data_IF_050514930604
#
_entry.id   IF_050514930604
#
_cell.length_a   1.000
_cell.length_b   1.000
_cell.length_c   1.000
_cell.angle_alpha   90.00
_cell.angle_beta   90.00
_cell.angle_gamma   90.00
#
_symmetry.space_group_name_H-M   'P 1'
#
loop_
_entity.id
_entity.type
_entity.pdbx_description
1 polymer ?
#
# COMPACT_ATOMS: atom_id res chain seq x y z
N UNK A 1 6.07 -2.65 -26.25
CA UNK A 1 5.79 -2.16 -27.68
C UNK A 1 5.17 -1.04 -27.26
N UNK A 2 5.03 -0.05 -28.75
CA UNK A 2 4.29 1.21 -28.68
C UNK A 2 3.28 0.78 -30.15
N UNK A 3 2.98 1.26 -30.19
CA UNK A 3 1.50 1.52 -31.65
C UNK A 3 1.79 2.83 -32.43
N UNK A 4 2.74 2.50 -33.42
CA UNK A 4 2.77 3.74 -34.67
C UNK A 4 1.80 4.28 -35.69
N UNK A 5 1.39 5.45 -35.52
CA UNK A 5 0.06 5.64 -36.18
C UNK A 5 -0.44 4.60 -37.88
N UNK A 6 0.24 4.19 -38.13
CA UNK A 6 -0.01 3.27 -38.82
C UNK A 6 -0.16 1.79 -38.88
N UNK A 7 -0.42 1.65 -37.34
CA UNK A 7 -0.70 0.01 -36.77
C UNK A 7 0.36 -0.92 -36.48
N UNK A 8 1.85 -0.45 -36.51
CA UNK A 8 2.98 -1.24 -36.76
C UNK A 8 3.24 -1.02 -34.89
N UNK A 9 3.64 -2.02 -34.07
CA UNK A 9 3.81 -2.74 -33.13
C UNK A 9 5.38 -2.46 -33.03
N UNK A 10 5.84 -1.45 -32.28
CA UNK A 10 7.24 -1.61 -32.42
C UNK A 10 8.42 -1.53 -31.19
N UNK A 11 9.22 -2.27 -30.83
CA UNK A 11 10.14 -2.43 -29.33
C UNK A 11 9.85 -0.58 -28.88
N UNK A 12 10.02 -0.53 -27.62
CA UNK A 12 9.85 0.57 -26.97
C UNK A 12 11.68 0.62 -26.67
N UNK A 13 12.34 1.95 -26.76
CA UNK A 13 13.49 2.39 -26.68
C UNK A 13 14.19 2.10 -25.07
N UNK A 14 15.34 1.38 -24.98
CA UNK A 14 16.02 1.46 -23.56
C UNK A 14 16.03 2.82 -22.79
N UNK A 15 16.09 3.87 -23.39
CA UNK A 15 16.09 5.28 -22.92
C UNK A 15 14.53 5.43 -22.42
N UNK A 16 13.95 5.27 -23.64
CA UNK A 16 12.50 4.91 -22.55
C UNK A 16 12.10 4.53 -21.80
N UNK A 17 12.26 2.92 -21.92
CA UNK A 17 12.64 2.02 -20.67
C UNK A 17 13.02 2.75 -19.75
N UNK A 18 14.26 3.34 -19.64
CA UNK A 18 15.24 3.94 -18.37
C UNK A 18 14.37 5.24 -17.45
N UNK A 19 13.67 5.83 -18.18
CA UNK A 19 12.95 7.04 -17.99
C UNK A 19 11.88 6.93 -17.10
N UNK A 20 11.16 5.84 -17.78
CA UNK A 20 9.64 5.30 -16.62
C UNK A 20 10.30 4.69 -15.13
N UNK A 21 11.38 3.36 -15.53
CA UNK A 21 12.07 3.32 -14.16
C UNK A 21 12.76 4.21 -13.21
N UNK A 22 13.13 5.56 -13.95
CA UNK A 22 13.35 6.58 -13.03
C UNK A 22 12.11 6.99 -12.29
N UNK A 23 11.15 7.30 -13.20
CA UNK A 23 9.64 8.10 -12.27
C UNK A 23 9.40 7.37 -11.40
N UNK A 24 9.08 5.55 -11.89
CA UNK A 24 8.53 4.48 -10.98
C UNK A 24 9.38 4.58 -9.53
N UNK A 25 10.69 4.74 -9.51
CA UNK A 25 11.77 4.82 -8.38
C UNK A 25 11.60 5.96 -7.48
N UNK A 26 11.47 7.71 -7.89
CA UNK A 26 11.14 8.57 -7.63
C UNK A 26 9.42 8.55 -7.00
N UNK A 27 8.64 7.92 -7.41
CA UNK A 27 7.14 7.72 -6.78
C UNK A 27 7.36 7.10 -5.60
N UNK A 28 8.44 6.08 -5.60
CA UNK A 28 7.83 5.04 -4.90
C UNK A 28 8.61 5.47 -3.30
N UNK A 29 9.76 6.55 -3.92
CA UNK A 29 10.84 7.00 -2.68
C UNK A 29 10.01 8.17 -1.48
N UNK A 30 8.71 8.69 -2.79
CA UNK A 30 7.93 9.43 -2.51
C UNK A 30 6.83 9.09 -1.62
N UNK A 31 6.48 7.97 -1.72
CA UNK A 31 5.18 7.19 -1.02
C UNK A 31 5.88 6.92 0.05
N UNK A 32 6.93 6.31 0.71
CA UNK A 32 7.91 5.70 1.52
C UNK A 32 7.84 6.95 2.68
N UNK A 33 8.47 8.35 2.21
CA UNK A 33 9.15 9.49 2.53
C UNK A 33 7.80 9.18 3.58
N UNK A 34 6.31 10.12 2.49
CA UNK A 34 5.10 10.47 3.22
C UNK A 34 4.66 9.57 4.09
N UNK A 35 4.69 8.36 3.68
CA UNK A 35 4.21 7.14 5.04
C UNK A 35 4.95 7.40 6.30
N UNK A 36 6.61 7.25 5.96
CA UNK A 36 7.15 7.53 7.57
C UNK A 36 6.83 8.76 8.22
N UNK A 37 6.90 9.65 7.17
CA UNK A 37 6.52 10.90 7.81
C UNK A 37 5.31 11.00 8.63
N UNK A 38 3.88 10.37 8.11
CA UNK A 38 2.83 10.36 8.90
C UNK A 38 2.77 9.29 10.19
N UNK A 39 3.38 8.05 9.78
CA UNK A 39 3.42 7.02 10.84
C UNK A 39 4.15 7.50 12.36
N UNK A 40 5.48 8.66 12.01
CA UNK A 40 6.15 9.11 13.08
C UNK A 40 5.16 10.08 13.80
N UNK A 41 4.45 11.17 12.85
CA UNK A 41 3.23 11.87 13.29
C UNK A 41 2.39 11.96 14.27
N UNK A 42 1.92 10.29 13.65
CA UNK A 42 0.76 10.02 14.24
C UNK A 42 0.95 8.14 14.95
N UNK A 43 1.99 8.53 15.69
CA UNK A 43 2.45 7.89 16.41
C UNK A 43 2.38 6.17 16.84
N UNK A 44 2.48 5.56 15.41
CA UNK A 44 2.46 4.33 15.01
C UNK A 44 1.12 3.98 14.86
N UNK A 45 0.04 5.09 14.77
CA UNK A 45 -1.91 4.47 14.91
C UNK A 45 -2.17 3.61 13.86
N UNK A 46 -1.74 3.59 12.98
CA UNK A 46 -1.94 2.61 11.80
C UNK A 46 -1.78 1.11 11.68
N UNK A 47 -0.20 0.64 12.81
CA UNK A 47 -0.11 -0.65 12.97
C UNK A 47 -0.22 -0.95 14.65
N UNK A 48 -0.01 0.30 15.62
CA UNK A 48 -0.64 -0.01 16.71
C UNK A 48 -2.00 0.93 17.00
N UNK A 49 -3.41 0.66 16.43
CA UNK A 49 -4.49 1.73 16.83
C UNK A 49 -4.86 1.84 18.39
N UNK A 50 -5.31 2.76 18.92
CA UNK A 50 -5.39 3.06 20.36
C UNK A 50 -6.20 2.34 20.81
N UNK A 51 -7.34 1.72 20.07
CA UNK A 51 -8.32 0.76 20.72
C UNK A 51 -9.35 1.18 21.09
N UNK A 52 -9.71 3.05 21.45
CA UNK A 52 -10.56 3.56 21.74
C UNK A 52 -12.32 3.77 21.98
N UNK A 53 -12.72 3.38 20.36
CA UNK A 53 -13.84 3.38 19.81
C UNK A 53 -13.57 2.30 18.89
N UNK A 54 -12.89 1.46 18.68
CA UNK A 54 -12.78 0.23 17.50
C UNK A 54 -12.18 -0.98 18.54
N UNK A 55 -12.88 -1.70 17.94
CA UNK A 55 -11.46 -3.18 18.55
C UNK A 55 -11.09 -3.63 17.43
N UNK A 56 -10.75 -3.02 16.27
CA UNK A 56 -10.28 -3.98 15.03
C UNK A 56 -8.93 -4.24 15.40
N UNK A 57 -8.38 -5.51 14.03
CA UNK A 57 -7.02 -5.42 14.34
C UNK A 57 -6.51 -4.14 13.57
N UNK A 58 -5.13 -4.35 13.35
CA UNK A 58 -4.68 -3.05 11.95
C UNK A 58 -4.95 -3.62 10.72
N UNK A 59 -4.82 -5.15 10.91
CA UNK A 59 -4.98 -5.82 9.53
C UNK A 59 -6.50 -5.09 8.85
N UNK A 60 -7.76 -5.20 9.58
CA UNK A 60 -9.12 -5.20 9.48
C UNK A 60 -9.36 -3.68 9.15
N UNK A 61 -8.54 -3.07 10.02
CA UNK A 61 -8.67 -1.21 10.29
C UNK A 61 -7.90 -0.86 8.69
N UNK A 62 -6.90 -1.11 8.05
CA UNK A 62 -6.54 -1.07 6.90
C UNK A 62 -7.44 -1.56 5.82
N UNK A 63 -7.72 -2.60 5.68
CA UNK A 63 -8.87 -3.03 4.79
C UNK A 63 -9.95 -2.13 4.89
N UNK A 64 -10.88 -1.43 5.91
CA UNK A 64 -11.81 -0.50 6.12
C UNK A 64 -11.53 1.03 5.15
N UNK A 65 -10.31 1.17 5.54
CA UNK A 65 -9.25 1.78 5.09
C UNK A 65 -9.17 2.44 3.09
N UNK A 66 -9.29 0.82 2.94
CA UNK A 66 -9.08 0.48 1.51
C UNK A 66 -10.19 0.82 0.80
N UNK A 67 -11.32 0.17 1.43
CA UNK A 67 -12.64 0.31 0.87
C UNK A 67 -12.86 1.44 0.89
N UNK A 68 -12.75 2.63 2.17
CA UNK A 68 -12.96 4.18 1.61
C UNK A 68 -12.74 4.62 0.42
N UNK A 69 -10.91 4.43 -0.06
CA UNK A 69 -10.14 4.98 -0.89
C UNK A 69 -11.15 4.70 -1.93
N UNK A 70 -11.40 3.25 -3.11
CA UNK A 70 -11.72 2.81 -3.67
C UNK A 70 -12.92 3.20 -3.73
N UNK A 71 -14.10 3.47 -2.72
CA UNK A 71 -15.06 4.33 -2.69
C UNK A 71 -15.33 5.58 -3.42
N UNK A 72 -13.79 6.55 -3.14
CA UNK A 72 -13.45 7.83 -3.26
C UNK A 72 -13.18 7.72 -4.93
N UNK A 73 -12.66 6.52 -5.14
CA UNK A 73 -12.20 6.75 -6.62
C UNK A 73 -13.14 6.98 -7.15
N UNK A 74 -13.96 5.99 -7.62
CA UNK A 74 -15.14 5.22 -8.14
C UNK A 74 -16.30 6.85 -8.24
N UNK A 75 -16.62 7.13 -7.35
CA UNK A 75 -17.02 9.21 -6.93
C UNK A 75 -16.38 10.20 -7.77
N UNK A 76 -15.09 10.14 -7.62
CA UNK A 76 -14.25 11.21 -8.37
C UNK A 76 -14.27 10.42 -10.22
N UNK A 77 -14.45 9.48 -10.45
CA UNK A 77 -15.09 8.99 -11.77
C UNK A 77 -15.84 9.29 -12.48
N UNK A 78 -16.77 9.02 -11.79
CA UNK A 78 -17.77 9.52 -11.80
C UNK A 78 -18.42 10.82 -12.16
N UNK A 79 -17.54 11.89 -11.49
CA UNK A 79 -17.79 13.24 -11.71
C UNK A 79 -18.67 13.66 -10.12
N UNK A 80 -18.90 12.92 -9.23
CA UNK A 80 -19.61 12.77 -8.06
C UNK A 80 -18.83 13.51 -7.04
N UNK A 81 -17.47 14.26 -7.27
CA UNK A 81 -17.09 14.51 -5.96
C UNK A 81 -15.75 15.47 -6.55
N UNK A 82 -15.32 16.73 -6.01
CA UNK A 82 -15.09 17.57 -5.95
C UNK A 82 -13.59 17.67 -5.28
N UNK A 83 -12.89 15.79 -4.83
CA UNK A 83 -12.11 15.69 -3.80
C UNK A 83 -10.76 15.73 -4.71
N UNK A 84 -9.97 17.17 -4.25
CA UNK A 84 -8.87 17.71 -4.04
C UNK A 84 -7.50 16.63 -3.53
N UNK A 85 -7.73 16.06 -2.44
CA UNK A 85 -7.03 14.77 -1.90
C UNK A 85 -6.64 13.37 -2.72
N UNK A 86 -5.72 13.20 -3.49
CA UNK A 86 -5.23 12.14 -4.41
C UNK A 86 -5.59 10.86 -3.71
N UNK A 87 -6.85 10.16 -3.98
CA UNK A 87 -7.52 9.13 -3.47
C UNK A 87 -6.48 7.54 -3.62
N UNK A 88 -5.87 7.76 -5.37
CA UNK A 88 -4.92 6.69 -6.02
C UNK A 88 -3.76 6.72 -4.98
N UNK A 89 -3.26 8.06 -4.67
CA UNK A 89 -1.92 8.14 -3.44
C UNK A 89 -2.55 7.58 -2.28
N UNK A 90 -3.45 7.62 -2.12
CA UNK A 90 -3.56 7.15 -0.71
C UNK A 90 -4.28 5.26 -0.54
N UNK A 91 -4.25 5.30 -1.69
CA UNK A 91 -4.89 3.83 -1.83
C UNK A 91 -3.79 3.16 -1.89
N UNK A 92 -2.69 3.32 -2.64
CA UNK A 92 -1.26 3.04 -2.95
C UNK A 92 -0.43 2.72 -1.15
N UNK A 93 -0.68 4.34 -0.52
CA UNK A 93 -0.77 4.08 0.75
C UNK A 93 -0.69 3.10 1.55
N UNK A 94 -2.37 2.84 1.27
CA UNK A 94 -3.05 1.53 2.84
C UNK A 94 -2.64 0.12 2.07
N UNK A 95 -2.50 -0.03 0.51
CA UNK A 95 -1.98 -1.11 0.25
C UNK A 95 0.00 -1.78 0.74
N UNK A 96 0.51 -0.72 1.08
CA UNK A 96 1.77 -0.66 1.50
C UNK A 96 1.49 -1.07 2.72
N UNK A 97 0.76 -0.28 4.04
CA UNK A 97 0.85 -0.70 5.03
C UNK A 97 -0.01 -1.56 5.45
N UNK A 98 -1.13 -2.18 5.14
CA UNK A 98 -1.54 -3.53 4.79
C UNK A 98 -0.45 -4.77 4.32
N UNK A 99 0.23 -4.56 3.28
CA UNK A 99 1.33 -5.91 3.39
C UNK A 99 2.52 -5.75 4.46
N UNK A 100 2.98 -4.36 4.95
CA UNK A 100 3.97 -4.62 6.05
C UNK A 100 2.84 -5.25 7.28
N UNK A 101 1.95 -4.79 7.45
CA UNK A 101 0.47 -5.43 8.65
C UNK A 101 0.53 -6.98 8.34
N UNK A 102 0.59 -7.69 7.57
CA UNK A 102 0.64 -8.87 6.95
C UNK A 102 1.74 -9.52 7.16
N UNK A 103 2.91 -9.60 6.52
CA UNK A 103 3.93 -9.87 6.71
C UNK A 103 5.00 -10.03 8.43
N UNK A 104 4.21 -8.86 9.45
CA UNK A 104 4.87 -8.89 10.42
C UNK A 104 4.10 -9.72 10.97
N UNK A 105 2.88 -10.20 10.73
CA UNK A 105 1.51 -11.23 11.37
C UNK A 105 2.42 -12.45 10.77
N UNK A 106 2.61 -12.95 9.89
CA UNK A 106 3.12 -14.19 9.30
C UNK A 106 4.53 -14.60 9.40
N UNK A 107 5.20 -13.68 10.03
CA UNK A 107 6.52 -13.68 11.11
C UNK A 107 6.18 -13.85 12.15
N UNK A 108 5.71 -13.17 12.68
CA UNK A 108 5.17 -13.57 14.08
C UNK A 108 4.62 -15.44 14.26
N UNK A 109 3.39 -15.80 13.41
CA UNK A 109 2.95 -17.05 13.45
C UNK A 109 4.44 -18.40 13.19
N UNK A 110 4.54 -17.83 12.42
CA UNK A 110 6.32 -18.56 12.10
C UNK A 110 6.96 -19.28 13.10
N UNK A 111 7.42 -17.80 14.33
CA UNK A 111 7.80 -17.99 15.19
C UNK A 111 7.58 -18.67 16.12
N UNK A 112 6.18 -18.49 16.45
CA UNK A 112 5.41 -18.98 17.55
C UNK A 112 5.41 -20.69 17.17
N UNK A 113 5.02 -20.77 16.26
CA UNK A 113 5.03 -22.77 15.72
C UNK A 113 6.28 -23.03 15.99
N UNK A 114 7.51 -22.46 15.45
CA UNK A 114 8.69 -22.74 15.57
C UNK A 114 9.29 -22.50 17.32
N UNK A 115 9.02 -22.11 18.38
CA UNK A 115 8.80 -22.36 19.77
C UNK A 115 8.25 -23.23 20.52
N UNK A 116 6.36 -23.49 19.44
CA UNK A 116 6.09 -24.88 20.29
C UNK A 116 6.36 -25.92 20.02
N UNK A 117 7.39 -26.29 18.87
CA UNK A 117 7.97 -27.30 18.53
C UNK A 117 9.20 -28.11 19.05
N UNK A 118 9.76 -26.40 19.89
CA UNK A 118 11.18 -26.81 20.28
C UNK A 118 10.39 -27.47 22.21
N UNK A 119 9.17 -26.77 22.43
CA UNK A 119 8.79 -27.22 23.73
C UNK A 119 7.62 -28.19 24.24
N UNK A 120 7.89 -29.38 23.15
CA UNK A 120 7.27 -30.57 23.38
C UNK A 120 8.16 -31.91 23.80
N UNK A 121 8.91 -32.23 25.09
CA UNK A 121 9.62 -32.98 24.69
C UNK A 121 8.82 -34.50 24.40
N UNK A 122 9.26 -35.25 23.62
CA UNK A 122 9.11 -37.01 23.82
C UNK A 122 9.34 -37.58 24.98
#
# INVERSE_FOLDING_TARGET
MKREEDGRVVPVSKEEVGRWNERIWKMCNKLAEVLSEKNIRYNNSVFSPLGIFSTLTPLEGAKIRLDDKLKRIIAMTAGMSDDKEDAVFDLMGYLVCYHVIKDAEEALEEYIDSAQQRQSPG
#
